data_IF_503082054118
#
_entry.id   IF_503082054118
#
_cell.length_a   1.000
_cell.length_b   1.000
_cell.length_c   1.000
_cell.angle_alpha   90.00
_cell.angle_beta   90.00
_cell.angle_gamma   90.00
#
_symmetry.space_group_name_H-M   'P 1'
#
loop_
_entity.id
_entity.type
_entity.pdbx_description
1 polymer ?
#
# COMPACT_ATOMS: atom_id res chain seq x y z
N UNK A 1 -17.03 16.14 -42.38
CA UNK A 1 -16.35 14.49 -42.04
C UNK A 1 -15.62 14.67 -41.55
N UNK A 2 -14.81 14.00 -40.54
CA UNK A 2 -13.72 13.43 -39.70
C UNK A 2 -14.24 12.85 -38.52
N UNK A 3 -13.23 11.62 -38.66
CA UNK A 3 -13.21 10.21 -38.05
C UNK A 3 -13.66 10.19 -36.42
N UNK A 4 -14.71 8.83 -35.36
CA UNK A 4 -14.19 9.20 -34.20
C UNK A 4 -13.04 8.31 -34.13
N UNK A 5 -12.84 8.88 -32.49
CA UNK A 5 -11.88 8.34 -31.89
C UNK A 5 -12.08 7.28 -30.87
N UNK A 6 -11.03 5.99 -31.17
CA UNK A 6 -11.56 4.86 -30.78
C UNK A 6 -10.97 4.58 -29.23
N UNK A 7 -11.94 4.43 -28.60
CA UNK A 7 -11.47 4.38 -26.96
C UNK A 7 -10.90 3.16 -26.76
N UNK A 8 -9.89 3.25 -25.88
CA UNK A 8 -8.64 1.85 -26.09
C UNK A 8 -8.59 1.82 -24.22
N UNK A 9 -9.55 0.65 -23.96
CA UNK A 9 -9.93 0.46 -22.53
C UNK A 9 -9.16 -0.39 -22.31
N UNK A 10 -8.01 -0.13 -21.59
CA UNK A 10 -7.12 -0.84 -20.66
C UNK A 10 -7.59 -1.85 -19.31
N UNK A 11 -7.88 -2.65 -19.13
CA UNK A 11 -8.60 -3.47 -18.58
C UNK A 11 -8.12 -3.91 -17.45
N UNK A 12 -7.93 -3.71 -15.95
CA UNK A 12 -7.20 -3.62 -15.03
C UNK A 12 -6.95 -5.65 -15.13
N UNK A 13 -6.66 -6.31 -14.80
CA UNK A 13 -6.77 -7.81 -14.79
C UNK A 13 -7.53 -8.64 -13.43
N UNK A 14 -8.36 -8.77 -14.27
CA UNK A 14 -9.90 -9.83 -12.83
C UNK A 14 -9.42 -10.90 -13.37
N UNK A 15 -8.90 -11.88 -12.13
CA UNK A 15 -8.55 -12.97 -12.07
C UNK A 15 -9.62 -14.17 -12.24
N UNK A 16 -9.12 -14.82 -12.97
CA UNK A 16 -10.97 -16.20 -13.97
C UNK A 16 -11.15 -16.51 -12.46
N UNK A 17 -12.17 -16.22 -12.03
CA UNK A 17 -13.41 -17.58 -11.25
C UNK A 17 -13.22 -18.82 -11.96
N UNK A 18 -12.78 -19.55 -10.81
CA UNK A 18 -12.85 -21.55 -11.52
C UNK A 18 -13.97 -21.93 -11.08
N UNK A 19 -14.89 -22.39 -12.49
CA UNK A 19 -16.26 -22.66 -11.62
C UNK A 19 -15.90 -23.88 -11.50
N UNK A 20 -16.81 -24.84 -10.32
CA UNK A 20 -16.74 -26.35 -9.99
C UNK A 20 -17.18 -26.92 -11.62
N UNK A 21 -15.99 -28.30 -11.43
CA UNK A 21 -16.45 -28.93 -12.28
C UNK A 21 -16.92 -30.21 -11.78
N UNK A 22 -17.50 -31.14 -11.58
CA UNK A 22 -18.15 -32.26 -11.03
C UNK A 22 -17.17 -33.59 -11.07
N UNK A 23 -17.67 -33.93 -9.52
CA UNK A 23 -17.31 -35.49 -9.43
C UNK A 23 -17.25 -36.90 -10.54
N UNK A 24 -16.26 -37.58 -10.75
CA UNK A 24 -16.41 -38.38 -12.04
C UNK A 24 -15.86 -39.65 -11.58
N UNK A 25 -16.78 -40.53 -11.15
CA UNK A 25 -16.43 -42.10 -10.67
C UNK A 25 -15.22 -42.57 -11.09
N UNK A 26 -13.88 -43.33 -10.47
CA UNK A 26 -13.02 -44.05 -10.65
C UNK A 26 -13.57 -45.65 -11.05
N UNK A 27 -12.97 -46.76 -11.92
CA UNK A 27 -12.60 -48.10 -11.51
C UNK A 27 -10.86 -48.60 -11.37
N UNK A 28 -11.20 -49.53 -11.62
CA UNK A 28 -10.06 -50.11 -10.62
C UNK A 28 -9.03 -51.40 -11.36
N UNK A 29 -8.11 -51.40 -10.69
CA UNK A 29 -6.48 -52.35 -10.59
C UNK A 29 -6.32 -53.01 -11.63
N UNK A 30 -5.10 -53.20 -11.98
CA UNK A 30 -4.36 -54.80 -11.67
C UNK A 30 -2.86 -54.65 -12.22
N UNK A 31 -1.54 -54.97 -11.48
CA UNK A 31 -0.86 -55.95 -12.23
C UNK A 31 0.61 -55.57 -12.50
N UNK A 32 1.28 -55.49 -11.05
CA UNK A 32 3.03 -56.21 -10.65
C UNK A 32 3.67 -56.11 -11.71
N UNK A 33 5.08 -55.37 -11.53
CA UNK A 33 6.54 -55.96 -11.55
C UNK A 33 7.49 -55.08 -10.89
N UNK A 34 8.42 -55.78 -10.31
CA UNK A 34 9.31 -55.23 -9.53
C UNK A 34 10.53 -54.45 -10.87
N UNK A 35 11.46 -53.37 -10.17
CA UNK A 35 12.60 -53.36 -10.85
C UNK A 35 13.19 -52.51 -9.61
N UNK A 36 14.42 -52.62 -8.89
CA UNK A 36 15.32 -51.82 -7.69
C UNK A 36 15.97 -50.52 -8.68
N UNK A 37 15.76 -49.52 -8.69
CA UNK A 37 16.59 -48.39 -8.67
C UNK A 37 17.09 -47.27 -7.14
N UNK A 38 18.04 -47.64 -6.98
CA UNK A 38 18.46 -45.79 -5.88
C UNK A 38 18.12 -45.23 -6.48
N UNK A 39 17.26 -44.27 -6.24
CA UNK A 39 16.79 -42.95 -6.46
C UNK A 39 17.67 -41.95 -5.65
N UNK A 40 18.64 -41.60 -6.33
CA UNK A 40 19.58 -40.94 -5.22
C UNK A 40 18.87 -39.35 -4.53
N UNK A 41 18.09 -38.95 -3.40
CA UNK A 41 17.65 -37.66 -2.78
C UNK A 41 18.13 -36.65 -3.28
N UNK A 42 17.95 -35.87 -4.09
CA UNK A 42 18.40 -34.69 -4.70
C UNK A 42 17.46 -34.13 -3.84
N UNK A 43 18.07 -33.10 -2.93
CA UNK A 43 17.03 -32.16 -2.13
C UNK A 43 16.31 -31.53 -3.06
N UNK A 44 14.80 -31.28 -2.82
CA UNK A 44 14.37 -30.57 -3.41
C UNK A 44 14.77 -28.98 -2.77
N UNK A 45 15.98 -28.50 -3.58
CA UNK A 45 15.96 -26.58 -3.14
C UNK A 45 14.77 -26.03 -2.99
N UNK A 46 14.00 -25.77 -2.27
CA UNK A 46 13.11 -25.04 -2.01
C UNK A 46 13.36 -23.71 -1.65
N UNK A 47 13.89 -22.99 -3.37
CA UNK A 47 14.46 -22.23 -3.54
C UNK A 47 13.22 -20.70 -2.41
N UNK A 48 13.82 -20.71 -1.05
CA UNK A 48 13.88 -19.55 -0.29
C UNK A 48 13.17 -18.48 -1.25
N UNK A 49 11.65 -18.06 -1.14
CA UNK A 49 11.34 -16.61 -1.55
C UNK A 49 12.14 -15.59 -0.68
N UNK A 50 12.99 -15.08 -0.56
CA UNK A 50 13.48 -13.80 0.00
C UNK A 50 12.82 -13.09 -0.40
N UNK A 51 12.57 -11.97 0.38
CA UNK A 51 11.70 -10.65 -0.38
C UNK A 51 13.25 -10.07 -0.92
N UNK A 52 13.18 -9.78 -2.81
CA UNK A 52 14.29 -9.15 -3.02
C UNK A 52 14.76 -8.21 -3.08
N UNK A 53 16.15 -7.69 -2.07
CA UNK A 53 16.38 -6.70 -1.70
C UNK A 53 16.66 -5.10 -2.49
N UNK A 54 16.50 -5.76 -3.52
CA UNK A 54 16.87 -4.86 -5.26
C UNK A 54 15.97 -3.66 -5.68
N UNK A 55 14.62 -3.81 -4.83
CA UNK A 55 13.35 -3.03 -6.11
C UNK A 55 14.08 -1.90 -5.28
N UNK A 56 14.10 -0.76 -6.06
CA UNK A 56 14.47 0.44 -5.65
C UNK A 56 13.41 1.30 -5.10
N UNK A 57 11.82 1.35 -5.18
CA UNK A 57 10.54 1.61 -4.75
C UNK A 57 10.80 0.94 -3.18
N UNK A 58 10.99 -0.19 -3.13
CA UNK A 58 11.57 -0.46 -1.26
C UNK A 58 12.57 0.54 -0.57
N UNK A 59 13.90 0.78 -1.43
CA UNK A 59 15.07 1.26 -0.99
C UNK A 59 14.49 2.64 -0.43
N UNK A 60 13.51 3.27 -1.21
CA UNK A 60 12.60 4.30 -1.30
C UNK A 60 12.03 4.70 -0.08
N UNK A 61 11.55 3.60 0.25
CA UNK A 61 10.15 3.61 1.18
C UNK A 61 10.87 3.54 2.45
N UNK A 62 12.33 2.31 2.64
CA UNK A 62 13.04 2.51 3.58
C UNK A 62 13.57 3.72 4.41
N UNK A 63 14.10 4.51 3.04
CA UNK A 63 14.86 5.61 3.33
C UNK A 63 13.83 6.21 4.08
N UNK A 64 12.69 6.64 3.54
CA UNK A 64 11.48 7.58 4.18
C UNK A 64 11.09 7.10 5.38
N UNK A 65 10.70 6.15 5.56
CA UNK A 65 10.56 5.86 6.72
C UNK A 65 11.53 5.85 7.65
N UNK A 66 12.63 5.49 7.44
CA UNK A 66 13.78 5.76 8.36
C UNK A 66 14.12 7.75 8.75
N UNK A 67 13.80 8.66 8.03
CA UNK A 67 13.21 9.65 8.02
C UNK A 67 11.80 10.68 8.34
N UNK A 68 11.05 9.87 8.15
CA UNK A 68 10.27 10.23 9.07
C UNK A 68 10.24 9.47 10.44
N UNK A 69 10.67 8.21 10.83
CA UNK A 69 10.91 8.29 11.95
C UNK A 69 12.13 8.85 13.34
N UNK A 70 13.03 8.89 12.31
CA UNK A 70 13.86 10.21 13.00
C UNK A 70 13.22 11.60 13.19
N UNK A 71 12.39 11.80 12.54
CA UNK A 71 12.08 13.35 12.57
C UNK A 71 10.85 13.61 13.98
N UNK A 72 9.58 12.17 14.23
CA UNK A 72 9.20 12.11 15.25
C UNK A 72 9.04 11.00 16.40
N UNK A 73 8.62 11.39 17.69
CA UNK A 73 8.93 10.24 18.46
C UNK A 73 7.77 9.49 18.72
N UNK A 74 8.09 8.14 18.00
CA UNK A 74 7.96 7.17 18.18
C UNK A 74 8.33 5.68 18.85
N UNK A 75 7.78 5.01 19.34
CA UNK A 75 7.89 3.83 20.45
C UNK A 75 8.43 2.47 19.62
N UNK A 76 9.10 1.62 19.61
CA UNK A 76 9.75 0.73 19.03
C UNK A 76 8.49 -0.33 18.75
N UNK A 77 8.57 -1.03 17.53
CA UNK A 77 7.88 -1.48 16.71
C UNK A 77 6.99 -2.71 17.64
N UNK A 78 5.62 -2.11 17.76
CA UNK A 78 4.70 -2.98 17.97
C UNK A 78 3.97 -4.35 17.95
N UNK A 79 4.88 -5.42 16.62
CA UNK A 79 4.22 -6.49 16.15
C UNK A 79 5.36 -7.15 16.31
N UNK A 80 4.57 -8.38 17.04
CA UNK A 80 5.40 -9.87 16.82
C UNK A 80 6.27 -10.08 15.79
N UNK A 81 7.28 -10.99 15.84
CA UNK A 81 8.31 -11.57 15.05
C UNK A 81 7.85 -12.01 13.85
N UNK A 82 6.26 -13.20 14.17
CA UNK A 82 6.08 -13.77 12.85
C UNK A 82 4.69 -12.60 12.36
N UNK A 83 4.17 -11.11 12.54
CA UNK A 83 4.18 -10.49 11.75
C UNK A 83 5.06 -9.31 11.26
N UNK A 84 6.07 -9.18 11.95
CA UNK A 84 7.45 -8.41 11.22
C UNK A 84 7.58 -8.93 9.81
N UNK A 85 7.91 -10.02 9.77
CA UNK A 85 8.24 -10.79 8.19
C UNK A 85 7.60 -12.45 8.47
N UNK A 86 5.98 -12.06 7.39
CA UNK A 86 5.52 -13.75 6.52
C UNK A 86 5.70 -13.81 5.44
N UNK A 87 5.01 -15.00 5.57
CA UNK A 87 5.36 -15.55 4.02
C UNK A 87 4.37 -16.37 4.09
N UNK A 88 3.52 -17.05 2.84
CA UNK A 88 2.92 -18.00 2.60
C UNK A 88 3.28 -19.55 2.72
N UNK A 89 2.37 -20.55 2.73
CA UNK A 89 2.90 -21.65 2.92
C UNK A 89 3.83 -22.34 1.85
N UNK A 90 3.03 -21.56 0.96
CA UNK A 90 3.08 -22.01 -0.79
C UNK A 90 5.10 -21.69 -1.10
N UNK A 91 5.36 -20.49 0.05
CA UNK A 91 6.02 -19.82 -0.43
C UNK A 91 6.50 -18.98 -1.54
N UNK A 92 5.43 -18.48 -2.28
CA UNK A 92 5.06 -17.72 -3.24
C UNK A 92 4.53 -16.22 -2.89
N UNK A 93 4.29 -15.84 -1.45
CA UNK A 93 4.35 -14.48 -1.04
C UNK A 93 5.14 -14.22 0.32
N UNK A 94 5.78 -13.26 0.08
CA UNK A 94 6.62 -12.70 1.21
C UNK A 94 5.98 -11.33 1.88
N UNK A 95 6.28 -11.04 3.22
CA UNK A 95 5.81 -9.51 3.59
C UNK A 95 6.92 -9.21 4.91
N UNK A 96 6.37 -8.01 4.63
CA UNK A 96 7.54 -7.24 6.15
C UNK A 96 6.22 -6.37 6.25
N UNK A 97 6.42 -6.49 7.81
CA UNK A 97 5.52 -4.99 8.31
C UNK A 97 6.25 -4.44 9.19
N UNK A 98 6.32 -3.38 9.97
CA UNK A 98 6.80 -2.41 10.65
C UNK A 98 5.38 -1.45 11.27
N UNK A 99 5.17 -1.34 12.50
CA UNK A 99 4.20 -0.83 13.01
C UNK A 99 5.11 -0.15 14.80
N UNK A 100 4.88 1.15 14.19
CA UNK A 100 5.38 1.99 15.56
C UNK A 100 4.28 3.01 16.22
N UNK A 101 4.10 3.02 17.06
CA UNK A 101 2.93 3.74 17.97
C UNK A 101 3.87 5.18 18.53
N UNK A 102 2.96 6.34 18.20
CA UNK A 102 3.83 7.81 18.54
C UNK A 102 3.82 7.54 20.09
N UNK A 103 4.90 8.11 21.03
CA UNK A 103 5.25 8.44 22.01
C UNK A 103 4.20 9.12 22.93
N UNK A 104 4.20 9.02 24.09
CA UNK A 104 3.12 9.35 24.96
C UNK A 104 3.36 11.31 24.77
N UNK A 105 1.96 11.91 24.81
CA UNK A 105 1.78 13.39 24.02
C UNK A 105 2.12 13.53 23.24
N UNK A 106 2.75 12.73 22.10
CA UNK A 106 3.19 13.10 20.16
C UNK A 106 1.47 13.05 19.58
N UNK A 107 1.47 13.91 18.97
CA UNK A 107 0.29 13.88 18.07
C UNK A 107 0.27 12.68 17.02
N UNK A 108 1.40 12.21 16.52
CA UNK A 108 1.39 10.69 16.04
C UNK A 108 0.39 9.87 16.58
N UNK A 109 -0.58 8.72 15.88
CA UNK A 109 -1.04 7.64 16.38
C UNK A 109 -0.37 6.64 16.34
N UNK A 110 0.37 6.23 14.92
CA UNK A 110 1.21 5.19 14.28
C UNK A 110 1.46 5.49 12.86
N UNK A 111 2.67 5.24 12.76
CA UNK A 111 3.42 4.99 11.96
C UNK A 111 3.54 3.47 11.33
N UNK A 112 2.98 3.00 10.19
CA UNK A 112 3.22 1.85 9.42
C UNK A 112 3.89 2.06 8.38
N UNK A 113 4.98 0.89 7.89
CA UNK A 113 5.44 0.57 6.97
C UNK A 113 5.49 -0.91 6.30
N UNK A 114 5.20 -1.23 5.33
CA UNK A 114 5.09 -2.36 4.61
C UNK A 114 5.66 -2.52 3.48
N UNK A 115 5.95 -3.78 3.16
CA UNK A 115 6.18 -4.31 2.02
C UNK A 115 6.05 -6.07 1.18
N UNK A 116 4.93 -5.72 0.61
CA UNK A 116 4.72 -7.29 0.25
C UNK A 116 5.77 -7.52 -1.10
N UNK A 117 5.55 -9.08 -1.50
CA UNK A 117 5.80 -9.49 -2.77
C UNK A 117 5.31 -10.96 -2.88
N UNK A 118 4.39 -10.81 -3.83
CA UNK A 118 3.81 -11.86 -4.40
C UNK A 118 4.05 -12.64 -5.67
N UNK A 119 3.95 -13.50 -6.06
CA UNK A 119 4.36 -14.37 -7.66
C UNK A 119 3.32 -14.97 -7.33
N UNK A 120 3.21 -14.12 -9.11
CA UNK A 120 1.53 -14.44 -9.78
C UNK A 120 1.61 -15.45 -11.02
N UNK A 121 0.95 -15.80 -11.56
CA UNK A 121 1.08 -16.53 -12.72
C UNK A 121 1.77 -16.39 -13.99
N UNK A 122 1.94 -14.80 -14.06
CA UNK A 122 2.49 -14.05 -15.10
C UNK A 122 3.50 -13.02 -14.47
N UNK A 123 3.93 -13.28 -13.58
CA UNK A 123 4.74 -12.19 -12.96
C UNK A 123 4.62 -11.88 -11.11
N UNK A 124 5.27 -10.61 -11.04
CA UNK A 124 5.14 -10.80 -9.49
C UNK A 124 4.00 -9.19 -9.30
N UNK A 125 3.87 -9.30 -8.54
CA UNK A 125 3.23 -8.23 -7.26
C UNK A 125 4.25 -7.56 -6.11
N UNK A 126 4.58 -6.31 -6.23
CA UNK A 126 4.99 -6.06 -5.35
C UNK A 126 4.55 -4.84 -4.73
N UNK A 127 4.33 -4.69 -3.44
CA UNK A 127 3.92 -2.98 -2.95
C UNK A 127 4.18 -2.92 -1.68
N UNK A 128 4.67 -1.66 -1.89
CA UNK A 128 5.30 -0.67 -1.03
C UNK A 128 5.01 0.52 -0.14
N UNK A 129 4.42 0.34 1.06
CA UNK A 129 3.58 1.76 1.62
C UNK A 129 4.11 1.89 3.23
N UNK A 130 3.83 3.16 3.17
CA UNK A 130 4.56 4.15 3.92
C UNK A 130 3.26 5.09 4.65
N UNK A 131 2.33 4.96 5.99
CA UNK A 131 1.61 5.37 6.84
C UNK A 131 1.68 6.23 7.79
N UNK A 132 1.37 7.07 7.77
CA UNK A 132 1.39 7.59 9.07
C UNK A 132 0.37 8.79 9.24
N UNK A 133 -0.46 8.06 10.70
CA UNK A 133 -2.20 8.43 11.13
C UNK A 133 -1.85 9.35 12.16
N UNK A 134 -2.48 10.79 12.47
CA UNK A 134 -1.93 11.52 13.16
C UNK A 134 -3.69 10.89 14.23
N UNK A 135 -3.42 11.28 15.37
CA UNK A 135 -4.45 11.19 16.64
C UNK A 135 -5.10 12.23 16.63
N UNK A 136 -6.11 12.38 17.86
CA UNK A 136 -7.57 13.25 17.92
C UNK A 136 -6.51 15.24 18.44
N UNK A 137 -5.22 14.85 18.73
CA UNK A 137 -4.61 16.19 19.24
C UNK A 137 -4.20 17.48 18.05
N UNK A 138 -4.85 16.94 17.14
CA UNK A 138 -4.74 17.89 15.68
C UNK A 138 -5.27 17.28 14.64
N UNK A 139 -6.00 18.14 13.80
CA UNK A 139 -6.49 18.13 12.65
C UNK A 139 -6.06 17.92 11.53
N UNK A 140 -4.73 18.05 11.77
CA UNK A 140 -3.35 18.03 10.37
C UNK A 140 -3.93 16.87 9.78
N UNK A 141 -3.73 17.04 8.10
CA UNK A 141 -3.26 15.78 6.98
C UNK A 141 -2.82 14.25 7.84
N UNK A 142 -3.03 13.09 7.32
CA UNK A 142 -2.64 11.97 7.64
C UNK A 142 -1.48 12.04 6.20
N UNK A 143 -0.55 11.08 6.22
CA UNK A 143 0.84 10.60 5.29
C UNK A 143 0.47 9.64 4.41
N UNK A 144 0.27 9.15 3.32
CA UNK A 144 0.30 8.18 2.51
C UNK A 144 1.45 8.49 1.85
N UNK A 145 2.23 6.91 1.52
CA UNK A 145 2.80 6.43 -0.22
C UNK A 145 2.33 5.30 -0.27
N UNK A 146 2.07 4.56 -1.21
CA UNK A 146 2.31 3.78 -1.86
C UNK A 146 2.63 3.73 -3.46
N UNK A 147 3.65 2.00 -3.26
CA UNK A 147 4.08 1.59 -4.84
C UNK A 147 3.52 0.81 -4.90
N UNK A 148 3.06 0.23 -5.83
CA UNK A 148 2.02 -1.26 -6.54
C UNK A 148 2.76 -1.22 -7.85
N UNK A 149 3.91 -2.09 -7.97
CA UNK A 149 4.51 -2.64 -9.30
C UNK A 149 4.06 -3.92 -9.21
N UNK A 150 3.60 -3.74 -10.53
CA UNK A 150 2.62 -5.02 -11.52
C UNK A 150 3.62 -5.57 -12.24
N UNK A 151 4.66 -5.01 -12.45
CA UNK A 151 5.73 -5.50 -13.81
C UNK A 151 6.40 -4.98 -13.41
N UNK A 152 7.96 -5.72 -14.08
CA UNK A 152 9.08 -5.23 -14.93
C UNK A 152 8.81 -3.47 -15.15
N UNK A 153 7.86 -2.70 -16.07
CA UNK A 153 7.86 -1.59 -16.80
C UNK A 153 7.05 -0.56 -16.12
N UNK A 154 6.22 -0.93 -15.12
CA UNK A 154 5.33 -0.63 -14.83
C UNK A 154 4.53 -0.32 -13.18
N UNK A 155 4.37 0.73 -12.51
CA UNK A 155 3.92 0.94 -11.24
C UNK A 155 2.76 1.98 -11.14
N UNK A 156 1.89 1.35 -10.11
CA UNK A 156 0.57 2.56 -9.70
C UNK A 156 1.65 3.11 -8.63
N UNK A 157 1.23 4.78 -8.53
CA UNK A 157 2.45 5.13 -7.52
C UNK A 157 0.87 5.96 -7.27
N UNK A 158 0.33 5.84 -5.82
CA UNK A 158 -0.44 7.15 -4.46
C UNK A 158 0.23 7.50 -3.57
N UNK A 159 0.44 9.20 -3.82
CA UNK A 159 1.13 9.79 -2.68
C UNK A 159 0.41 10.82 -2.35
N UNK A 160 0.20 10.64 -1.08
CA UNK A 160 -0.81 12.23 -0.83
C UNK A 160 -0.55 12.63 1.05
N UNK A 161 -1.36 13.78 1.17
CA UNK A 161 -2.19 14.06 2.55
C UNK A 161 -3.29 14.18 2.78
N UNK A 162 -3.71 13.15 3.65
CA UNK A 162 -5.17 12.56 3.63
C UNK A 162 -5.71 13.42 4.54
N UNK A 163 -6.56 14.39 3.32
CA UNK A 163 -7.41 15.18 4.55
C UNK A 163 -7.91 14.28 5.58
N UNK A 164 -8.89 15.65 6.91
CA UNK A 164 -9.49 14.80 8.00
C UNK A 164 -10.47 15.59 8.33
N UNK A 165 -10.72 16.36 7.10
CA UNK A 165 -11.98 17.10 7.71
C UNK A 165 -12.95 17.46 5.98
N UNK A 166 -13.70 17.58 5.91
CA UNK A 166 -14.67 18.16 4.77
C UNK A 166 -13.94 19.09 3.41
N UNK A 167 -13.08 18.97 3.07
CA UNK A 167 -13.00 20.00 2.03
C UNK A 167 -14.01 21.50 1.44
N UNK A 168 -14.73 21.00 1.63
CA UNK A 168 -16.22 21.63 0.50
C UNK A 168 -16.51 22.62 1.67
N UNK A 169 -16.81 22.18 2.78
CA UNK A 169 -17.25 22.62 4.33
C UNK A 169 -16.42 22.93 5.47
N UNK A 170 -14.57 22.97 4.40
CA UNK A 170 -13.98 24.07 5.73
C UNK A 170 -12.91 24.17 4.67
N UNK A 171 -13.48 25.51 3.78
CA UNK A 171 -12.19 25.95 2.78
C UNK A 171 -10.80 26.48 3.25
N UNK A 172 -10.99 27.22 4.64
CA UNK A 172 -9.96 27.88 5.30
C UNK A 172 -8.83 26.36 5.35
N UNK A 173 -9.42 24.83 5.82
CA UNK A 173 -8.15 23.84 6.00
C UNK A 173 -7.89 23.38 4.68
N UNK A 174 -8.77 23.38 3.88
CA UNK A 174 -7.96 23.46 2.53
C UNK A 174 -6.96 24.61 1.62
N UNK A 175 -7.22 25.61 1.83
CA UNK A 175 -6.28 26.32 1.98
C UNK A 175 -5.03 26.45 2.67
N UNK A 176 -5.28 26.30 3.92
CA UNK A 176 -4.06 25.93 4.91
C UNK A 176 -2.77 24.52 4.89
N UNK A 177 -3.52 23.24 4.39
CA UNK A 177 -2.69 22.51 4.31
C UNK A 177 -2.19 21.85 2.83
N UNK A 178 -3.58 22.69 1.71
CA UNK A 178 -2.91 22.61 0.39
C UNK A 178 -2.53 23.11 -0.82
N UNK A 179 -3.22 24.56 -0.59
CA UNK A 179 -3.03 25.45 -1.01
C UNK A 179 -2.06 26.32 -0.83
N UNK A 180 -1.81 27.14 0.31
CA UNK A 180 -0.35 27.32 0.95
C UNK A 180 0.93 26.61 0.78
N UNK A 181 0.71 25.45 1.14
CA UNK A 181 1.75 24.72 0.74
C UNK A 181 2.20 24.19 -0.32
N UNK A 182 1.36 25.02 -1.30
CA UNK A 182 2.09 24.34 -2.96
C UNK A 182 1.71 22.75 -3.07
N UNK A 183 0.98 21.73 -2.62
CA UNK A 183 1.20 20.59 -2.65
C UNK A 183 1.04 19.82 -3.78
N UNK A 184 0.34 20.92 -4.81
CA UNK A 184 0.08 19.98 -6.14
C UNK A 184 1.46 19.99 -6.93
N UNK A 185 2.34 20.61 -6.75
CA UNK A 185 3.63 21.34 -7.72
C UNK A 185 4.28 19.74 -7.75
N UNK A 186 3.77 18.95 -6.72
CA UNK A 186 4.27 17.50 -6.69
C UNK A 186 3.62 16.83 -8.04
N UNK A 187 2.22 16.70 -7.66
CA UNK A 187 1.18 16.29 -8.99
C UNK A 187 2.09 16.53 -10.22
N UNK A 188 2.06 17.57 -10.79
CA UNK A 188 2.41 18.47 -11.57
C UNK A 188 4.13 18.34 -11.97
N UNK A 189 4.91 18.25 -11.58
CA UNK A 189 6.81 17.48 -11.61
C UNK A 189 6.01 15.91 -12.13
N UNK A 190 5.29 15.03 -11.55
CA UNK A 190 5.59 13.67 -12.13
C UNK A 190 4.66 13.79 -13.07
N UNK A 191 3.31 14.07 -13.21
CA UNK A 191 2.43 14.13 -14.68
C UNK A 191 2.95 14.80 -15.51
N UNK A 192 4.18 15.43 -15.67
CA UNK A 192 4.66 15.86 -17.04
C UNK A 192 6.01 14.97 -17.77
N UNK A 193 6.20 13.89 -16.65
CA UNK A 193 6.64 12.46 -17.08
C UNK A 193 6.33 11.93 -18.23
N UNK A 194 6.71 11.90 -19.48
CA UNK A 194 6.22 11.44 -20.42
C UNK A 194 5.61 9.76 -20.34
N UNK A 195 6.05 9.68 -19.47
CA UNK A 195 5.74 7.71 -18.68
C UNK A 195 4.56 7.62 -18.37
N UNK A 196 4.02 8.62 -17.87
CA UNK A 196 3.13 8.96 -16.87
C UNK A 196 1.89 9.44 -17.28
N UNK A 197 0.61 8.62 -16.26
CA UNK A 197 -0.75 8.90 -16.70
C UNK A 197 -1.41 8.78 -15.25
N UNK A 198 -2.61 9.68 -15.74
CA UNK A 198 -3.46 9.26 -14.29
C UNK A 198 -4.08 8.21 -14.04
N UNK A 199 -3.84 7.94 -12.89
CA UNK A 199 -4.65 6.48 -12.48
C UNK A 199 -5.91 6.74 -11.76
N UNK A 200 -6.90 5.89 -11.61
CA UNK A 200 -8.12 6.00 -11.49
C UNK A 200 -8.50 4.76 -11.08
N UNK A 201 -8.26 4.67 -9.23
CA UNK A 201 -8.33 3.75 -8.18
C UNK A 201 -10.02 2.85 -8.56
N UNK A 202 -10.19 1.99 -8.95
CA UNK A 202 -11.42 1.11 -9.19
C UNK A 202 -12.74 1.82 -7.89
N UNK A 203 -11.68 1.44 -7.19
CA UNK A 203 -12.83 2.07 -5.22
C UNK A 203 -13.04 3.48 -5.61
N UNK A 204 -14.02 3.74 -5.61
CA UNK A 204 -14.88 5.03 -5.31
C UNK A 204 -14.65 5.43 -3.95
N UNK A 205 -14.02 4.66 -2.68
CA UNK A 205 -13.99 5.47 -1.39
C UNK A 205 -12.88 5.66 -1.88
N UNK A 206 -11.16 5.15 -2.11
CA UNK A 206 -10.08 5.39 -2.20
C UNK A 206 -9.64 6.82 -3.17
N UNK A 207 -10.67 7.24 -4.45
CA UNK A 207 -10.41 8.23 -4.62
C UNK A 207 -11.88 9.50 -4.01
N UNK A 208 -12.43 9.26 -3.42
CA UNK A 208 -12.70 10.25 -2.32
C UNK A 208 -12.43 10.79 -0.85
N UNK A 209 -11.18 9.57 -0.31
CA UNK A 209 -10.41 9.65 0.79
C UNK A 209 -9.06 10.28 0.08
N UNK A 210 -8.84 10.45 -1.05
CA UNK A 210 -7.63 11.08 -1.29
C UNK A 210 -7.84 12.61 -1.66
N UNK A 211 -7.00 13.50 -0.97
CA UNK A 211 -6.74 15.15 -1.50
C UNK A 211 -7.18 15.38 -2.73
N UNK A 212 -7.42 16.69 -3.20
CA UNK A 212 -7.56 17.31 -4.72
C UNK A 212 -6.12 17.12 -5.14
N UNK A 213 -5.08 17.12 -4.14
CA UNK A 213 -3.77 17.51 -4.42
C UNK A 213 -2.81 15.99 -4.69
N UNK A 214 -3.57 15.07 -4.57
CA UNK A 214 -3.30 13.54 -4.68
C UNK A 214 -2.29 13.26 -5.93
N UNK A 215 -0.70 12.47 -6.09
CA UNK A 215 -0.34 12.28 -6.77
C UNK A 215 -0.87 10.58 -6.92
N UNK A 216 -1.53 10.40 -7.90
CA UNK A 216 -2.46 9.02 -8.30
C UNK A 216 -2.30 8.86 -9.79
N UNK A 217 -1.29 7.98 -9.84
CA UNK A 217 -0.36 8.02 -11.76
C UNK A 217 -0.14 6.31 -11.56
N UNK A 218 -0.29 6.13 -12.63
CA UNK A 218 0.54 5.15 -13.44
C UNK A 218 1.72 5.00 -14.02
N UNK A 219 2.81 4.72 -14.06
CA UNK A 219 3.74 5.15 -14.89
C UNK A 219 4.34 3.36 -15.62
N UNK A 220 4.26 3.94 -16.67
CA UNK A 220 4.63 2.71 -18.26
C UNK A 220 5.47 2.91 -18.61
N UNK A 221 6.92 2.17 -18.26
CA UNK A 221 7.60 2.75 -19.33
C UNK A 221 8.40 2.10 -20.98
N UNK A 222 7.43 0.94 -20.38
CA UNK A 222 7.27 0.13 -22.03
C UNK A 222 8.73 -0.24 -22.82
N UNK A 223 9.37 0.34 -23.60
CA UNK A 223 9.74 -0.37 -24.55
C UNK A 223 11.53 0.51 -23.83
N UNK A 224 11.28 1.68 -23.21
CA UNK A 224 12.56 2.07 -21.41
C UNK A 224 12.58 0.98 -21.03
N UNK A 225 12.29 0.27 -20.49
CA UNK A 225 12.27 -0.96 -20.23
C UNK A 225 12.35 -0.77 -18.50
N UNK A 226 13.07 -2.03 -17.39
CA UNK A 226 13.26 -2.18 -16.07
C UNK A 226 14.20 -0.90 -15.79
N UNK A 227 14.94 -0.58 -16.54
CA UNK A 227 15.91 0.53 -16.07
C UNK A 227 15.16 1.96 -15.87
N UNK A 228 14.58 2.40 -16.92
CA UNK A 228 13.70 3.74 -16.96
C UNK A 228 12.80 3.74 -15.91
N UNK A 229 12.31 2.52 -15.47
CA UNK A 229 11.53 2.90 -14.13
C UNK A 229 12.04 2.91 -12.68
N UNK A 230 13.15 1.98 -12.66
CA UNK A 230 14.52 2.18 -12.27
C UNK A 230 14.86 3.60 -11.47
N UNK A 231 15.06 4.19 -12.39
CA UNK A 231 16.01 5.77 -13.11
C UNK A 231 14.43 6.82 -12.25
N UNK A 232 13.51 6.60 -12.56
CA UNK A 232 12.14 7.67 -12.19
C UNK A 232 11.55 7.31 -10.69
N UNK A 233 11.93 6.23 -10.04
CA UNK A 233 11.99 5.64 -8.82
C UNK A 233 12.71 6.31 -7.97
N UNK A 234 14.01 6.21 -7.85
CA UNK A 234 15.18 6.84 -7.52
C UNK A 234 15.16 8.27 -7.60
N UNK A 235 14.96 8.89 -9.02
CA UNK A 235 14.92 10.63 -9.14
C UNK A 235 14.23 11.15 -8.59
N UNK A 236 12.70 10.71 -9.50
CA UNK A 236 11.98 11.46 -9.87
C UNK A 236 10.80 11.18 -8.62
N UNK A 237 10.44 10.12 -8.33
CA UNK A 237 9.49 9.87 -7.14
C UNK A 237 10.29 9.71 -5.77
N UNK A 238 11.90 9.95 -6.05
CA UNK A 238 12.37 9.86 -4.49
C UNK A 238 12.60 11.23 -3.95
N UNK A 239 12.24 12.25 -5.36
CA UNK A 239 12.60 13.48 -4.83
C UNK A 239 10.95 14.10 -4.09
N UNK A 240 10.10 13.80 -4.78
CA UNK A 240 8.70 14.14 -4.72
C UNK A 240 7.85 13.49 -3.62
N UNK A 241 8.62 11.94 -3.01
CA UNK A 241 8.02 11.61 -1.99
C UNK A 241 8.87 12.26 -0.35
N UNK A 242 10.03 12.60 -1.07
CA UNK A 242 10.67 13.27 -0.01
C UNK A 242 10.02 14.98 0.46
N UNK A 243 9.71 15.44 -0.91
CA UNK A 243 9.22 17.01 -0.61
C UNK A 243 8.14 17.00 -0.20
N UNK A 244 6.94 15.78 -0.13
CA UNK A 244 6.16 15.82 0.77
C UNK A 244 5.93 15.26 1.87
N UNK A 245 6.77 14.32 2.60
CA UNK A 245 7.26 14.46 4.09
C UNK A 245 7.86 15.51 4.34
N UNK A 246 8.43 16.52 3.95
CA UNK A 246 9.28 17.36 4.26
C UNK A 246 8.04 18.30 4.35
N UNK A 247 6.65 19.12 3.68
CA UNK A 247 5.84 19.85 3.93
C UNK A 247 5.07 19.05 5.26
N UNK A 248 4.47 17.73 5.14
CA UNK A 248 4.15 16.93 6.05
C UNK A 248 4.76 17.10 7.16
N UNK A 249 5.74 17.08 7.37
CA UNK A 249 6.73 16.81 8.76
C UNK A 249 6.92 18.80 9.51
N UNK A 250 6.76 19.58 8.49
CA UNK A 250 6.73 21.23 8.41
C UNK A 250 5.48 21.57 9.12
N UNK A 251 4.17 21.24 7.99
CA UNK A 251 2.78 21.81 8.18
C UNK A 251 2.07 20.93 8.94
N UNK A 252 2.22 19.60 9.48
CA UNK A 252 1.42 19.08 9.94
C UNK A 252 1.70 18.09 11.18
N UNK A 253 3.05 17.59 11.78
CA UNK A 253 2.95 16.34 12.28
C UNK A 253 3.59 17.36 13.77
N UNK A 254 3.85 18.61 13.48
CA UNK A 254 3.85 19.31 15.18
C UNK A 254 2.35 20.28 15.21
N UNK A 255 1.62 20.50 14.56
CA UNK A 255 0.56 20.85 14.56
C UNK A 255 0.01 20.41 15.70
N UNK A 256 -0.94 21.26 16.76
CA UNK A 256 -1.42 21.52 18.13
C UNK A 256 -2.59 22.24 17.89
N UNK A 257 -3.28 22.34 17.10
CA UNK A 257 -4.43 23.50 16.57
C UNK A 257 -5.08 22.68 17.40
N UNK A 258 -5.87 23.62 18.38
CA UNK A 258 -7.06 23.52 19.58
C UNK A 258 -8.15 23.38 18.32
N UNK A 259 -8.65 22.05 18.84
CA UNK A 259 -10.51 22.18 18.00
C UNK A 259 -11.59 21.74 19.05
N UNK A 260 -12.54 22.25 18.48
CA UNK A 260 -13.98 22.21 19.30
C UNK A 260 -13.70 20.56 19.71
N UNK A 261 -14.29 20.46 20.77
CA UNK A 261 -14.88 19.04 21.17
C UNK A 261 -16.24 18.48 19.90
N UNK A 262 -16.62 18.94 19.65
CA UNK A 262 -18.11 19.16 18.59
C UNK A 262 -17.02 18.28 17.13
N UNK A 263 -16.26 19.23 16.69
CA UNK A 263 -15.74 19.23 15.03
C UNK A 263 -14.69 17.94 15.73
N UNK A 264 -13.76 17.91 16.73
CA UNK A 264 -12.81 16.93 17.14
C UNK A 264 -13.56 15.38 17.04
N UNK A 265 -15.11 14.92 17.79
CA UNK A 265 -15.90 13.99 17.74
C UNK A 265 -16.26 13.79 15.83
N UNK A 266 -16.30 15.06 14.67
CA UNK A 266 -16.38 14.47 13.97
C UNK A 266 -15.41 13.66 12.91
N UNK A 267 -14.32 14.85 12.83
CA UNK A 267 -13.23 14.33 12.31
C UNK A 267 -12.39 12.86 12.65
N UNK A 268 -13.01 12.38 14.51
CA UNK A 268 -12.53 11.03 14.54
C UNK A 268 -13.31 9.77 14.12
N UNK A 269 -14.75 10.22 13.70
CA UNK A 269 -15.63 9.55 13.36
C UNK A 269 -15.15 9.45 11.83
N UNK A 270 -14.70 9.95 11.02
CA UNK A 270 -13.93 9.89 9.85
C UNK A 270 -12.72 9.11 9.34
N UNK A 271 -11.66 9.68 10.48
CA UNK A 271 -10.56 8.76 10.33
C UNK A 271 -11.16 7.21 10.96
N UNK A 272 -11.80 6.76 11.87
CA UNK A 272 -12.09 5.87 11.83
C UNK A 272 -13.14 5.06 10.67
N UNK A 273 -13.66 5.86 10.06
CA UNK A 273 -14.36 4.59 8.83
C UNK A 273 -13.53 4.98 7.44
N UNK A 274 -12.62 5.99 7.60
CA UNK A 274 -11.46 6.05 6.49
C UNK A 274 -10.50 4.64 6.85
N UNK A 275 -10.42 4.13 8.34
CA UNK A 275 -9.55 3.57 9.14
C UNK A 275 -10.13 2.22 8.06
N UNK A 276 -11.79 1.76 8.78
CA UNK A 276 -12.16 0.56 8.54
C UNK A 276 -11.82 -0.18 6.78
N UNK A 277 -12.26 1.11 6.06
CA UNK A 277 -12.74 0.79 4.90
C UNK A 277 -11.55 0.69 3.97
N UNK A 278 -10.34 1.22 4.26
CA UNK A 278 -9.08 0.57 3.72
C UNK A 278 -8.51 -0.91 4.38
N UNK A 279 -9.29 -0.89 5.33
CA UNK A 279 -8.88 -2.76 5.87
C UNK A 279 -9.49 -3.43 5.12
N UNK A 280 -11.31 -3.10 4.99
CA UNK A 280 -11.90 -3.97 4.04
C UNK A 280 -11.50 -3.86 2.47
N UNK A 281 -11.48 -2.66 1.85
CA UNK A 281 -11.31 -2.77 -0.20
C UNK A 281 -9.36 -3.22 0.19
N UNK A 282 -8.46 -2.74 0.92
CA UNK A 282 -6.89 -2.85 0.95
C UNK A 282 -6.83 -4.99 1.19
N UNK A 283 -6.53 -4.36 2.50
CA UNK A 283 -6.26 -5.85 3.25
C UNK A 283 -6.96 -6.88 3.54
N UNK A 284 -8.46 -7.06 3.51
CA UNK A 284 -9.34 -7.93 3.35
C UNK A 284 -10.01 -8.36 2.43
N UNK A 285 -9.91 -8.18 1.21
CA UNK A 285 -10.08 -8.20 -0.38
C UNK A 285 -8.68 -8.93 -0.73
N UNK A 286 -7.76 -8.59 -0.39
CA UNK A 286 -6.47 -9.24 -1.24
C UNK A 286 -5.56 -10.12 -0.05
N UNK A 287 -5.25 -9.58 0.89
CA UNK A 287 -4.25 -10.66 1.87
C UNK A 287 -4.40 -11.93 2.06
N UNK A 288 -5.76 -12.51 2.06
CA UNK A 288 -6.22 -14.08 1.89
C UNK A 288 -5.50 -14.49 0.52
N UNK A 289 -5.71 -13.45 -0.40
CA UNK A 289 -5.52 -14.39 -1.76
C UNK A 289 -4.13 -14.40 -1.91
N UNK A 290 -3.27 -13.92 -1.18
CA UNK A 290 -1.95 -13.66 -1.55
C UNK A 290 -1.05 -14.65 -0.41
N UNK A 291 -1.73 -14.64 0.82
CA UNK A 291 -0.55 -15.06 2.37
C UNK A 291 -1.61 -16.66 2.82
N UNK A 292 -2.87 -16.40 2.45
CA UNK A 292 -4.03 -17.28 2.63
C UNK A 292 -4.73 -17.34 4.08
N UNK A 293 -5.56 -18.01 4.40
CA UNK A 293 -6.50 -17.23 5.08
C UNK A 293 -5.81 -17.08 6.76
N UNK A 294 -5.25 -17.83 6.81
CA UNK A 294 -4.59 -18.09 8.49
C UNK A 294 -3.56 -16.94 8.59
N UNK A 295 -2.61 -16.49 7.59
CA UNK A 295 -1.52 -15.73 7.87
C UNK A 295 -1.91 -14.23 7.93
N UNK A 296 -3.26 -14.50 6.78
CA UNK A 296 -3.70 -12.50 6.50
C UNK A 296 -4.86 -12.42 7.81
N UNK A 297 -5.46 -13.31 8.66
CA UNK A 297 -6.15 -13.24 9.77
C UNK A 297 -5.33 -12.98 10.50
N UNK A 298 -3.97 -13.15 11.16
CA UNK A 298 -3.09 -12.54 12.17
C UNK A 298 -2.54 -11.07 11.86
N UNK A 299 -2.50 -10.71 10.63
CA UNK A 299 -1.82 -10.00 10.07
C UNK A 299 -2.79 -8.87 10.66
N UNK A 300 -4.08 -9.01 10.06
CA UNK A 300 -5.46 -8.24 9.48
C UNK A 300 -5.49 -7.70 11.07
N UNK A 301 -5.56 -8.89 11.99
CA UNK A 301 -5.58 -8.87 13.65
C UNK A 301 -4.71 -7.70 14.20
N UNK A 302 -3.43 -7.38 14.02
CA UNK A 302 -2.33 -6.45 14.60
C UNK A 302 -2.67 -5.29 13.73
N UNK A 303 -2.95 -5.16 12.23
CA UNK A 303 -3.30 -3.80 11.95
C UNK A 303 -4.29 -3.69 12.64
N UNK A 304 -5.75 -4.16 13.27
CA UNK A 304 -6.69 -3.78 13.55
C UNK A 304 -6.47 -3.24 14.67
N UNK A 305 -5.54 -3.58 15.54
CA UNK A 305 -5.41 -3.25 16.61
C UNK A 305 -5.03 -1.95 16.96
N UNK A 306 -4.13 -1.61 16.34
CA UNK A 306 -2.88 -0.45 15.89
C UNK A 306 -4.23 0.81 15.25
N UNK A 307 -4.95 0.30 14.14
CA UNK A 307 -5.74 1.31 13.55
C UNK A 307 -7.06 2.17 14.67
N UNK A 308 -6.87 0.98 15.74
CA UNK A 308 -8.34 0.89 17.36
C UNK A 308 -9.45 0.59 16.39
N UNK A 309 -9.92 -0.04 15.60
CA UNK A 309 -10.65 -0.73 14.84
C UNK A 309 -11.14 -2.11 15.42
N UNK A 310 -11.63 -2.10 16.51
CA UNK A 310 -11.98 -3.44 16.92
C UNK A 310 -13.39 -3.73 16.52
N UNK A 311 -13.81 -4.81 15.72
CA UNK A 311 -14.88 -5.06 15.56
C UNK A 311 -15.88 -5.13 16.78
N UNK A 312 -16.81 -4.60 16.75
CA UNK A 312 -17.85 -4.84 17.76
C UNK A 312 -18.71 -6.00 17.14
N UNK A 313 -18.76 -7.27 17.75
CA UNK A 313 -19.05 -8.30 17.68
C UNK A 313 -20.58 -8.29 17.74
N UNK A 314 -21.54 -8.31 16.96
CA UNK A 314 -23.14 -7.87 16.42
C UNK A 314 -24.01 -8.63 17.62
#
# INVERSE_FOLDING_TARGET
MLRPATCVSVAAPSLPTISRLRCGTAPPLRGRRSSTTVRACMPLVQQEVTLPSTLAHREVAQALAAEAAAAVPLLPSAVPADVADFRNSAGTAVGTLDLRRGAPASSIDFMLHSSLHCKVPNGAIDITSVLIFLNALTDAPHFLMEFIQGSPTSMVVILDLLPRKDLALHPEYLHKYYEHTCLDKQREKIEELPQTRPYRSPSLFVRSACSPTAVSVTIDCGQGGEGTLEEIVCGHLASAVKEVLQIWLHSCARDTSEMEEAEREIMIKRDQAVRLKSIEVDLTANLPRMFGPDVSGHIIAEIRKAFGVQLQEA
#
